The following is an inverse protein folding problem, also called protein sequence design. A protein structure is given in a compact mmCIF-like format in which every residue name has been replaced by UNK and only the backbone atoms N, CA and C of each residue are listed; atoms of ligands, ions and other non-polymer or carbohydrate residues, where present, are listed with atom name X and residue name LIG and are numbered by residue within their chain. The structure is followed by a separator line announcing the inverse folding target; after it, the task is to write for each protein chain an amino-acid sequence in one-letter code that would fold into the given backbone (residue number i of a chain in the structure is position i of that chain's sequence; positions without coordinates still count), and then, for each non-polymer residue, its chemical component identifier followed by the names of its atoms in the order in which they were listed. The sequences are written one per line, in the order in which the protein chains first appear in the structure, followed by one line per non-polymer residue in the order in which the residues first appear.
data_IF_041192616203
#
_entry.id   IF_041192616203
#
_cell.length_a   1.000
_cell.length_b   1.000
_cell.length_c   1.000
_cell.angle_alpha   90.00
_cell.angle_beta   90.00
_cell.angle_gamma   90.00
#
_symmetry.space_group_name_H-M   'P 1'
#
loop_
_entity.id
_entity.type
_entity.pdbx_description
1 polymer ?
#
# COMPACT_ATOMS: atom_id res chain seq x y z
N UNK A 1 -12.33 -0.45 10.41
CA UNK A 1 -10.61 0.11 10.05
C UNK A 1 -9.95 -1.25 10.04
N UNK A 2 -9.10 -1.99 9.24
CA UNK A 2 -8.49 -2.69 9.19
C UNK A 2 -7.12 -2.90 9.49
N UNK A 3 -6.55 -3.64 10.55
CA UNK A 3 -5.22 -3.82 10.96
C UNK A 3 -4.38 -4.04 9.74
N UNK A 4 -3.68 -3.46 10.12
CA UNK A 4 -2.06 -3.91 8.71
C UNK A 4 -1.01 -4.59 9.29
N UNK A 5 -1.23 -6.06 9.00
CA UNK A 5 -0.35 -6.80 9.51
C UNK A 5 1.29 -6.90 8.58
N UNK A 6 2.38 -7.46 9.36
CA UNK A 6 3.40 -7.09 9.10
C UNK A 6 3.45 -7.52 7.45
N UNK A 7 2.80 -8.94 7.51
CA UNK A 7 3.25 -9.44 5.91
C UNK A 7 2.55 -8.79 4.83
N UNK A 8 1.22 -7.77 4.86
CA UNK A 8 1.00 -7.25 4.11
C UNK A 8 1.33 -5.66 3.77
N UNK A 9 1.79 -5.45 4.71
CA UNK A 9 3.20 -4.12 4.46
C UNK A 9 4.32 -4.52 3.78
N UNK A 10 4.76 -5.91 4.24
CA UNK A 10 6.02 -6.78 3.40
C UNK A 10 5.54 -6.54 2.53
N UNK A 11 4.56 -7.09 1.67
CA UNK A 11 4.44 -7.68 0.11
C UNK A 11 4.13 -6.25 -0.08
N UNK A 12 3.66 -5.02 -0.20
CA UNK A 12 3.25 -3.92 -0.69
C UNK A 12 4.66 -3.36 -1.17
N UNK A 13 5.75 -3.59 -0.24
CA UNK A 13 6.90 -2.48 0.04
C UNK A 13 7.78 -3.98 -0.85
N UNK A 14 7.53 -4.99 -1.09
CA UNK A 14 7.63 -6.28 -1.83
C UNK A 14 7.63 -5.93 -3.97
N UNK A 15 6.17 -5.14 -4.06
CA UNK A 15 6.21 -5.29 -4.85
C UNK A 15 6.15 -3.82 -5.86
N UNK A 16 6.09 -2.98 -4.80
CA UNK A 16 6.64 -1.20 -5.13
C UNK A 16 7.49 -1.44 -5.18
N UNK A 17 8.68 -2.06 -4.74
CA UNK A 17 10.31 -2.03 -5.30
C UNK A 17 10.48 -3.05 -6.87
N UNK A 18 9.80 -3.94 -6.82
CA UNK A 18 9.47 -4.84 -8.08
C UNK A 18 9.50 -3.91 -9.07
N UNK A 19 8.28 -3.23 -9.20
CA UNK A 19 7.96 -2.14 -10.36
C UNK A 19 8.85 -0.73 -10.26
N UNK A 20 9.71 -0.72 -9.35
CA UNK A 20 10.74 0.45 -8.92
C UNK A 20 9.43 2.12 -8.73
N UNK A 21 8.40 1.81 -8.39
CA UNK A 21 7.33 3.05 -8.14
C UNK A 21 8.07 3.94 -6.55
N UNK A 22 7.94 5.34 -7.37
CA UNK A 22 7.45 5.87 -5.96
C UNK A 22 6.36 5.77 -5.80
N UNK A 23 5.98 6.37 -4.08
CA UNK A 23 5.00 6.33 -3.33
C UNK A 23 4.18 7.95 -4.04
N UNK A 24 4.59 8.17 -5.21
CA UNK A 24 3.55 9.35 -6.21
C UNK A 24 3.21 8.21 -6.89
N UNK A 25 4.09 7.43 -7.80
CA UNK A 25 3.60 6.84 -8.80
C UNK A 25 2.80 5.62 -8.51
N UNK A 26 2.66 5.03 -7.12
CA UNK A 26 1.98 4.04 -6.46
C UNK A 26 0.37 4.83 -6.18
N UNK A 27 0.49 5.95 -5.15
CA UNK A 27 -0.57 6.79 -5.09
C UNK A 27 -1.49 6.74 -6.65
N UNK A 28 -1.18 7.32 -7.68
CA UNK A 28 -1.96 7.61 -8.65
C UNK A 28 -2.47 5.84 -9.48
N UNK A 29 -1.50 4.40 -9.12
CA UNK A 29 -1.80 3.51 -9.50
C UNK A 29 -3.36 3.15 -8.43
N UNK A 30 -3.09 3.50 -7.44
CA UNK A 30 -3.99 2.88 -6.48
C UNK A 30 -4.95 3.80 -5.86
N UNK A 31 -4.88 4.82 -6.49
CA UNK A 31 -6.04 6.16 -5.50
C UNK A 31 -5.95 6.42 -3.72
N UNK A 32 -4.66 5.96 -3.55
CA UNK A 32 -4.33 6.11 -2.40
C UNK A 32 -4.13 7.57 -1.85
N UNK A 33 -3.45 8.38 -1.53
CA UNK A 33 -2.44 9.05 -1.08
C UNK A 33 -1.20 9.04 -0.76
N UNK A 34 -0.29 9.71 -1.54
CA UNK A 34 0.81 9.22 -1.18
C UNK A 34 1.46 9.22 0.28
N UNK A 35 0.88 10.38 0.78
CA UNK A 35 1.52 10.26 2.77
C UNK A 35 1.01 9.48 3.05
N UNK A 36 -0.30 8.79 2.66
CA UNK A 36 -0.96 7.29 3.61
C UNK A 36 -0.53 6.26 3.14
N UNK A 37 0.38 6.24 1.46
CA UNK A 37 1.21 4.65 1.32
C UNK A 37 2.51 5.30 2.19
N UNK A 38 3.06 5.84 2.34
CA UNK A 38 4.57 6.13 3.12
C UNK A 38 4.08 6.20 4.58
N UNK A 39 3.07 6.30 5.58
CA UNK A 39 2.84 5.90 6.41
C UNK A 39 2.64 4.46 7.04
N UNK A 40 2.10 3.87 5.88
CA UNK A 40 1.41 2.55 5.67
C UNK A 40 2.72 1.80 5.67
N UNK A 41 3.62 1.63 4.32
CA UNK A 41 4.55 1.08 4.23
C UNK A 41 6.01 1.54 5.11
N UNK A 42 5.77 2.53 6.16
CA UNK A 42 7.11 2.66 6.84
C UNK A 42 6.35 2.23 8.60
N UNK A 43 5.12 1.58 8.24
CA UNK A 43 4.98 1.14 10.03
C UNK A 43 4.38 2.68 10.82
N UNK A 44 4.37 3.30 10.13
CA UNK A 44 3.79 4.48 10.88
C UNK A 44 2.39 4.61 11.55
N UNK A 45 1.39 3.65 10.91
CA UNK A 45 -0.02 3.25 11.26
C UNK A 45 0.14 2.12 11.15
N UNK A 46 -0.84 1.38 12.30
CA UNK A 46 -1.57 0.03 12.37
C UNK A 46 -2.39 -0.36 12.10
N UNK A 47 -3.06 0.57 11.38
CA UNK A 47 -4.83 0.56 10.95
C UNK A 47 -5.05 1.87 9.94
N UNK A 48 -5.43 1.20 9.00
CA UNK A 48 -6.09 1.53 7.90
C UNK A 48 -7.84 1.69 7.63
N UNK A 49 -8.11 2.67 6.76
CA UNK A 49 -9.38 2.73 6.44
C UNK A 49 -9.89 1.31 5.56
N UNK A 50 -11.20 0.56 5.71
CA UNK A 50 -11.46 -0.44 4.42
C UNK A 50 -11.06 -0.23 3.31
N UNK A 51 -11.57 1.09 2.52
CA UNK A 51 -11.57 1.63 1.82
C UNK A 51 -9.79 1.79 0.89
N UNK A 52 -9.12 2.21 1.78
CA UNK A 52 -7.61 2.47 1.56
C UNK A 52 -7.26 0.92 1.54
N UNK A 53 -7.80 0.23 3.11
CA UNK A 53 -6.99 -1.45 2.55
C UNK A 53 -7.11 -2.20 1.31
N UNK A 54 -8.22 -2.60 0.46
CA UNK A 54 -9.06 -2.49 -0.65
C UNK A 54 -8.34 -1.96 -1.76
N UNK A 55 -8.45 -1.20 -1.90
CA UNK A 55 -7.50 -0.21 -2.99
C UNK A 55 -5.63 -0.57 -2.81
N UNK A 56 -4.92 -1.01 -2.03
CA UNK A 56 -4.16 -1.94 -1.81
C UNK A 56 -3.94 -2.58 -1.86
N UNK A 57 -4.81 -3.79 -1.89
CA UNK A 57 -4.55 -4.86 -1.74
C UNK A 57 -4.98 -5.22 -3.16
N UNK A 58 -5.88 -4.65 -3.74
CA UNK A 58 -6.57 -4.79 -4.97
C UNK A 58 -5.27 -4.85 -6.12
N UNK A 59 -4.89 -3.54 -5.84
CA UNK A 59 -3.25 -3.38 -6.57
C UNK A 59 -2.25 -4.92 -6.00
N UNK A 60 -2.00 -5.25 -4.75
CA UNK A 60 -1.55 -6.23 -4.56
C UNK A 60 -1.72 -7.18 -5.24
N UNK A 61 -2.72 -7.73 -5.26
CA UNK A 61 -3.30 -9.05 -5.76
C UNK A 61 -3.51 -8.92 -7.81
N UNK A 62 -3.23 -7.67 -8.22
CA UNK A 62 -3.61 -7.85 -9.70
C UNK A 62 -2.50 -8.24 -10.15
N UNK A 63 -2.22 -9.53 -10.81
CA UNK A 63 -1.48 -10.04 -11.34
C UNK A 63 -0.96 -9.08 -13.32
N UNK A 64 -0.05 -9.25 -12.91
CA UNK A 64 1.01 -8.63 -14.80
C UNK A 64 0.48 -9.34 -15.86
#
# INVERSE_FOLDING_TARGET
MKVLSKIFIDALTIKQAREHLTYRQLSEKTGVTAVTISKVINGKVDTAQERTFDKLNDWLLKEE
#
